data_IF_645063375070
#
_entry.id   IF_645063375070
#
_cell.length_a   1.000
_cell.length_b   1.000
_cell.length_c   1.000
_cell.angle_alpha   90.00
_cell.angle_beta   90.00
_cell.angle_gamma   90.00
#
_symmetry.space_group_name_H-M   'P 1'
#
loop_
_entity.id
_entity.type
_entity.pdbx_description
1 polymer ?
#
# COMPACT_ATOMS: atom_id res chain seq x y z
N UNK A 1 37.45 -27.69 13.56
CA UNK A 1 35.93 -28.31 13.78
C UNK A 1 35.48 -27.58 14.53
N UNK A 2 34.62 -27.18 14.02
CA UNK A 2 33.35 -26.37 14.44
C UNK A 2 32.00 -27.24 13.63
N UNK A 3 31.50 -27.45 14.55
CA UNK A 3 30.15 -28.10 13.82
C UNK A 3 29.63 -27.44 12.97
N UNK A 4 29.14 -27.48 11.72
CA UNK A 4 27.73 -27.19 10.60
C UNK A 4 26.83 -27.67 11.29
N UNK A 5 26.31 -26.33 11.55
CA UNK A 5 24.66 -26.85 12.06
C UNK A 5 23.90 -26.07 11.51
N UNK A 6 23.20 -26.02 10.32
CA UNK A 6 21.56 -25.90 9.88
C UNK A 6 21.59 -24.16 9.94
N UNK A 7 22.02 -23.45 8.72
CA UNK A 7 21.68 -22.12 8.01
C UNK A 7 21.08 -22.73 7.02
N UNK A 8 20.55 -23.65 6.57
CA UNK A 8 20.05 -24.23 5.61
C UNK A 8 18.59 -24.14 5.25
N UNK A 9 18.01 -23.75 5.41
CA UNK A 9 16.63 -23.00 5.02
C UNK A 9 16.52 -21.96 4.71
N UNK A 10 17.21 -21.50 3.41
CA UNK A 10 17.17 -19.75 2.89
C UNK A 10 15.60 -20.08 2.59
N UNK A 11 14.51 -19.43 3.18
CA UNK A 11 13.30 -18.86 3.23
C UNK A 11 13.07 -18.10 2.02
N UNK A 12 12.40 -18.39 1.26
CA UNK A 12 11.93 -17.57 -0.16
C UNK A 12 11.12 -16.83 0.68
N UNK A 13 11.21 -15.51 0.73
CA UNK A 13 10.28 -14.34 1.50
C UNK A 13 9.16 -13.86 0.81
N UNK A 14 7.86 -14.93 1.24
CA UNK A 14 6.98 -14.58 0.16
C UNK A 14 6.25 -15.59 0.51
N UNK A 15 6.27 -16.84 0.90
CA UNK A 15 5.74 -17.89 1.21
C UNK A 15 5.23 -18.54 2.82
N UNK A 16 6.32 -18.29 3.32
CA UNK A 16 6.06 -18.32 4.99
C UNK A 16 5.22 -17.33 5.85
N UNK A 17 4.21 -18.04 6.79
CA UNK A 17 3.32 -17.37 7.71
C UNK A 17 4.22 -16.36 8.26
N UNK A 18 3.92 -14.64 8.44
CA UNK A 18 4.32 -13.43 8.84
C UNK A 18 4.43 -13.94 10.65
N UNK A 19 5.76 -13.96 10.71
CA UNK A 19 5.80 -13.74 12.09
C UNK A 19 5.76 -12.90 13.34
N UNK A 20 4.75 -13.21 14.51
CA UNK A 20 4.13 -12.24 15.10
C UNK A 20 5.45 -11.17 15.68
N UNK A 21 6.72 -10.92 15.74
CA UNK A 21 7.62 -10.23 16.11
C UNK A 21 7.94 -9.47 15.09
N UNK A 22 7.28 -9.32 13.97
CA UNK A 22 7.73 -8.52 12.51
C UNK A 22 6.33 -7.70 12.84
N UNK A 23 5.24 -7.87 12.90
CA UNK A 23 4.58 -6.80 13.24
C UNK A 23 4.86 -5.62 13.75
N UNK A 24 5.03 -5.52 15.01
CA UNK A 24 5.18 -4.39 16.02
C UNK A 24 6.39 -3.92 15.09
N UNK A 25 7.60 -4.37 14.85
CA UNK A 25 8.67 -3.60 13.95
C UNK A 25 8.25 -3.17 12.74
N UNK A 26 7.54 -3.54 11.93
CA UNK A 26 6.92 -2.87 10.93
C UNK A 26 5.69 -1.99 11.14
N UNK A 27 5.26 -1.91 11.84
CA UNK A 27 3.79 -1.06 12.55
C UNK A 27 5.21 0.22 13.14
N UNK A 28 5.81 0.35 13.53
CA UNK A 28 6.66 1.49 14.01
C UNK A 28 7.77 2.36 13.80
N UNK A 29 8.33 0.83 12.56
CA UNK A 29 9.17 1.54 11.46
C UNK A 29 8.03 2.43 10.20
N UNK A 30 7.06 2.14 9.99
CA UNK A 30 6.10 2.55 8.74
C UNK A 30 5.12 3.80 9.11
N UNK A 31 4.72 4.01 10.78
CA UNK A 31 4.58 5.20 11.36
C UNK A 31 5.96 5.87 11.86
N UNK A 32 7.11 5.80 11.92
CA UNK A 32 8.24 6.42 12.25
C UNK A 32 7.53 6.66 14.04
N UNK A 33 7.40 5.52 14.50
CA UNK A 33 7.08 5.79 16.23
C UNK A 33 8.36 5.71 16.44
N UNK A 34 8.75 6.86 17.39
CA UNK A 34 9.78 6.37 18.50
C UNK A 34 9.83 6.84 20.03
N UNK A 35 10.77 6.29 20.50
CA UNK A 35 10.78 6.59 21.87
C UNK A 35 9.05 6.12 23.36
N UNK A 36 8.46 6.80 23.35
CA UNK A 36 7.53 6.54 24.27
C UNK A 36 6.56 5.34 23.58
N UNK A 37 6.34 6.08 22.24
CA UNK A 37 5.15 5.49 21.23
C UNK A 37 5.63 4.48 20.28
N UNK A 38 6.79 4.40 19.93
CA UNK A 38 7.24 2.87 19.84
C UNK A 38 7.14 1.85 21.06
N UNK A 39 7.37 1.84 22.02
CA UNK A 39 7.02 1.23 23.11
C UNK A 39 6.15 0.84 23.36
N UNK A 40 5.38 1.87 23.68
CA UNK A 40 3.72 1.73 23.75
C UNK A 40 2.54 0.60 22.44
N UNK A 41 3.71 0.88 21.47
CA UNK A 41 3.32 -0.18 20.20
C UNK A 41 3.44 -1.27 20.47
N UNK A 42 4.94 -1.63 20.51
CA UNK A 42 5.36 -3.09 20.93
C UNK A 42 4.81 -3.69 22.30
N UNK A 43 4.46 -3.11 23.53
CA UNK A 43 4.08 -3.41 24.58
C UNK A 43 2.63 -3.78 24.64
N UNK A 44 1.66 -3.71 23.27
CA UNK A 44 0.29 -4.09 23.17
C UNK A 44 0.65 -5.39 22.03
N UNK A 45 1.93 -5.69 21.33
CA UNK A 45 2.58 -7.13 21.05
C UNK A 45 2.71 -7.64 21.93
N UNK A 46 3.25 -7.35 23.19
CA UNK A 46 3.41 -7.95 24.28
C UNK A 46 5.00 -8.51 24.03
N UNK A 47 5.63 -7.25 22.67
CA UNK A 47 7.01 -7.81 22.44
C UNK A 47 8.10 -6.72 22.97
N UNK A 48 9.03 -6.57 22.98
CA UNK A 48 10.02 -5.95 23.96
C UNK A 48 10.50 -5.27 22.55
N UNK A 49 11.33 -4.11 22.82
CA UNK A 49 11.81 -3.06 21.28
C UNK A 49 12.65 -3.85 20.87
N UNK A 50 13.94 -4.62 21.38
CA UNK A 50 15.39 -5.22 20.89
C UNK A 50 14.56 -6.42 19.95
N UNK A 51 13.39 -7.41 20.72
CA UNK A 51 13.44 -8.79 19.73
C UNK A 51 12.23 -7.76 18.61
N UNK A 52 11.31 -6.85 18.65
CA UNK A 52 11.12 -5.82 17.47
C UNK A 52 12.16 -5.58 16.14
N UNK A 53 13.36 -5.12 17.08
CA UNK A 53 14.45 -4.72 16.09
C UNK A 53 15.02 -5.68 15.53
N UNK A 54 15.56 -6.51 15.88
CA UNK A 54 16.05 -7.65 15.29
C UNK A 54 15.06 -8.40 14.22
N UNK A 55 13.92 -8.35 14.13
CA UNK A 55 12.66 -9.07 13.44
C UNK A 55 12.77 -7.75 12.38
N UNK A 56 12.92 -6.75 12.16
CA UNK A 56 13.44 -5.83 11.50
C UNK A 56 14.62 -5.96 10.76
N UNK A 57 15.49 -6.39 11.20
CA UNK A 57 16.90 -6.31 10.72
C UNK A 57 16.91 -7.64 9.83
N UNK A 58 15.94 -8.47 10.32
CA UNK A 58 15.57 -10.04 9.97
C UNK A 58 14.64 -9.18 8.45
N UNK A 59 14.45 -8.98 8.27
CA UNK A 59 13.49 -8.02 6.97
C UNK A 59 14.08 -7.55 6.40
N UNK A 60 14.91 -6.63 6.80
CA UNK A 60 15.58 -5.85 5.74
C UNK A 60 17.23 -6.80 5.34
N UNK A 61 17.80 -7.35 5.99
CA UNK A 61 18.76 -8.11 5.48
C UNK A 61 18.65 -9.38 3.83
N UNK A 62 16.92 -9.83 4.40
CA UNK A 62 16.93 -11.01 3.24
C UNK A 62 15.73 -10.73 2.17
N UNK A 63 16.19 -9.29 1.87
CA UNK A 63 15.95 -8.42 0.72
C UNK A 63 14.45 -9.13 0.21
N UNK A 64 13.73 -9.03 1.81
CA UNK A 64 12.04 -9.29 1.91
C UNK A 64 11.34 -8.96 1.23
N UNK A 65 10.63 -9.09 0.45
CA UNK A 65 9.35 -9.08 -0.38
C UNK A 65 7.88 -9.71 -0.04
N UNK A 66 6.72 -9.60 0.00
CA UNK A 66 5.75 -9.35 -0.01
C UNK A 66 4.81 -9.61 -0.75
N UNK A 67 4.24 -10.59 -1.58
CA UNK A 67 3.71 -10.58 -2.54
C UNK A 67 2.34 -11.05 -2.21
N UNK A 68 1.75 -9.76 -2.26
CA UNK A 68 -0.39 -9.96 -2.66
C UNK A 68 -0.85 -10.34 -3.71
N UNK A 69 -0.71 -11.20 -4.51
CA UNK A 69 -1.43 -11.65 -5.75
C UNK A 69 -3.16 -10.81 -5.58
N UNK A 70 -3.06 -10.71 -6.92
CA UNK A 70 -4.93 -10.06 -6.98
C UNK A 70 -5.30 -10.39 -8.77
N UNK A 71 -6.64 -10.18 -8.60
CA UNK A 71 -7.42 -10.90 -9.92
C UNK A 71 -6.44 -10.23 -11.17
N UNK A 72 -6.82 -10.87 -12.05
CA UNK A 72 -5.89 -10.84 -13.61
C UNK A 72 -4.61 -10.58 -13.32
N UNK A 73 -4.32 -11.21 -12.65
CA UNK A 73 -2.69 -11.14 -12.67
C UNK A 73 -1.70 -9.89 -12.33
N UNK A 74 -2.53 -9.34 -11.97
CA UNK A 74 -1.58 -8.15 -10.84
C UNK A 74 -0.74 -8.83 -9.25
N UNK A 75 0.05 -8.22 -8.94
CA UNK A 75 0.66 -8.67 -7.64
C UNK A 75 1.02 -7.36 -7.30
N UNK A 76 0.58 -6.74 -5.71
CA UNK A 76 1.05 -5.76 -5.29
C UNK A 76 2.51 -6.23 -4.41
N UNK A 77 3.49 -5.28 -4.40
CA UNK A 77 4.98 -5.80 -3.80
C UNK A 77 4.95 -4.68 -2.49
N UNK A 78 5.47 -5.67 -1.70
CA UNK A 78 5.67 -4.57 -0.37
C UNK A 78 7.07 -4.74 0.05
N UNK A 79 8.13 -4.01 -0.67
CA UNK A 79 9.37 -4.35 -0.36
C UNK A 79 10.61 -3.68 0.23
N UNK A 80 11.46 -3.83 0.60
CA UNK A 80 12.77 -3.33 1.80
C UNK A 80 13.23 -2.36 -0.10
N UNK A 81 13.47 -0.93 0.48
CA UNK A 81 14.37 -0.09 -0.58
C UNK A 81 15.45 -0.14 0.35
N UNK A 82 16.73 -0.68 -0.12
CA UNK A 82 18.22 -0.26 0.16
C UNK A 82 18.11 1.00 -0.53
N UNK A 83 18.71 2.16 0.71
CA UNK A 83 18.71 3.39 0.51
C UNK A 83 20.83 3.70 0.64
N UNK A 84 21.41 3.98 -0.01
CA UNK A 84 23.08 4.14 0.60
C UNK A 84 23.20 4.50 1.87
N UNK A 85 22.45 4.72 3.10
CA UNK A 85 22.48 4.93 4.09
C UNK A 85 21.40 4.26 5.22
N UNK A 86 20.28 3.86 4.52
CA UNK A 86 19.17 3.46 5.49
C UNK A 86 18.42 2.56 4.41
N UNK A 87 17.24 2.21 5.13
CA UNK A 87 16.21 0.93 4.69
C UNK A 87 15.16 1.48 4.61
N UNK A 88 14.25 1.98 3.56
CA UNK A 88 12.94 2.00 3.20
C UNK A 88 12.26 1.09 2.92
N UNK A 89 10.97 1.11 2.86
CA UNK A 89 9.66 0.17 2.17
C UNK A 89 8.73 0.94 0.78
N UNK A 90 8.87 0.44 -0.02
CA UNK A 90 8.23 0.73 -1.34
C UNK A 90 6.72 -0.88 -1.48
N UNK A 91 5.54 0.20 -1.70
CA UNK A 91 4.44 -0.31 -1.78
C UNK A 91 4.51 -0.13 -3.61
N UNK A 92 4.29 -1.18 -5.00
CA UNK A 92 4.07 -1.50 -5.71
C UNK A 92 3.67 -2.33 -6.41
N UNK A 93 2.80 -1.82 -7.44
CA UNK A 93 1.69 -2.83 -8.18
C UNK A 93 2.50 -3.25 -9.42
N UNK A 94 2.27 -4.51 -9.61
CA UNK A 94 3.03 -5.06 -11.32
C UNK A 94 2.48 -5.91 -11.68
N UNK A 95 2.03 -5.99 -13.16
CA UNK A 95 1.47 -6.95 -14.13
C UNK A 95 2.58 -7.14 -15.09
N UNK A 96 2.41 -9.25 -15.38
CA UNK A 96 3.54 -9.12 -15.98
C UNK A 96 3.48 -8.93 -17.40
N UNK A 97 1.88 -8.96 -18.27
CA UNK A 97 2.25 -7.86 -19.23
C UNK A 97 2.48 -6.74 -19.74
N UNK A 98 3.08 -5.81 -18.39
CA UNK A 98 3.71 -4.43 -18.59
C UNK A 98 4.94 -4.41 -18.88
N UNK A 99 5.25 -3.67 -19.59
CA UNK A 99 6.46 -2.97 -19.89
C UNK A 99 7.30 -2.55 -18.54
N UNK A 100 8.14 -2.97 -17.85
CA UNK A 100 8.90 -2.82 -16.93
C UNK A 100 8.37 -1.73 -15.69
N UNK A 101 8.38 -1.25 -15.99
CA UNK A 101 7.64 0.14 -14.82
C UNK A 101 6.54 -0.79 -14.14
N UNK A 102 6.96 -0.84 -12.41
CA UNK A 102 6.02 -0.57 -11.36
C UNK A 102 5.40 0.63 -11.58
N UNK A 103 4.03 0.13 -11.00
CA UNK A 103 3.50 1.27 -10.48
C UNK A 103 3.87 1.45 -9.06
N UNK A 104 4.23 2.79 -8.56
CA UNK A 104 3.93 3.00 -7.38
C UNK A 104 2.72 3.57 -6.44
N UNK A 105 2.77 2.79 -5.74
CA UNK A 105 1.55 3.33 -4.49
C UNK A 105 1.75 4.20 -3.74
N UNK A 106 3.42 3.89 -2.63
CA UNK A 106 4.03 4.96 -1.53
C UNK A 106 5.36 4.10 -1.81
N UNK A 107 6.09 5.02 -1.30
CA UNK A 107 7.28 5.06 -0.54
C UNK A 107 7.87 5.43 0.59
N UNK A 108 7.86 4.93 1.72
CA UNK A 108 8.62 4.92 2.80
C UNK A 108 9.32 5.10 3.10
N UNK A 109 10.59 6.49 3.08
CA UNK A 109 11.69 6.88 2.83
C UNK A 109 11.92 8.45 3.77
N UNK A 110 12.85 7.43 4.93
CA UNK A 110 12.38 8.65 6.27
C UNK A 110 14.42 9.70 6.32
N UNK A 111 15.11 8.62 6.00
CA UNK A 111 16.47 9.10 5.70
C UNK A 111 16.43 10.69 4.94
N UNK A 112 16.31 10.73 3.42
CA UNK A 112 16.46 11.40 2.50
C UNK A 112 15.48 12.45 2.70
N UNK A 113 14.27 12.14 3.29
CA UNK A 113 13.65 13.42 3.45
C UNK A 113 14.08 14.24 4.48
N UNK A 114 14.62 13.57 5.28
CA UNK A 114 15.37 14.16 7.12
C UNK A 114 16.46 15.15 6.75
N UNK A 115 17.43 14.84 5.68
CA UNK A 115 18.70 15.33 5.47
C UNK A 115 18.51 15.97 4.64
N UNK A 116 17.47 15.97 3.44
CA UNK A 116 17.74 17.00 1.95
C UNK A 116 17.10 18.15 2.71
N UNK A 117 16.50 18.26 3.89
CA UNK A 117 15.69 19.50 4.19
C UNK A 117 14.77 19.91 3.29
N UNK A 118 13.99 18.37 2.40
CA UNK A 118 13.62 18.87 1.18
C UNK A 118 11.98 17.72 1.48
N UNK A 119 10.87 18.65 1.03
CA UNK A 119 9.56 17.47 0.97
C UNK A 119 9.73 16.38 0.34
N UNK A 120 10.60 15.99 -0.81
CA UNK A 120 10.79 15.41 -1.52
C UNK A 120 11.43 13.82 -1.46
N UNK A 121 11.08 12.86 -0.95
CA UNK A 121 10.67 11.82 -1.44
C UNK A 121 10.14 10.60 -0.52
N UNK A 122 9.12 10.95 0.29
CA UNK A 122 7.85 10.62 0.35
C UNK A 122 6.58 10.54 -0.81
N UNK A 123 6.28 9.39 -1.31
CA UNK A 123 5.51 9.41 -2.41
C UNK A 123 4.13 8.57 -1.74
N UNK A 124 3.10 9.39 -1.86
CA UNK A 124 1.97 8.56 -1.10
C UNK A 124 1.17 9.78 -0.76
N UNK A 125 -0.71 9.47 -0.10
CA UNK A 125 -0.89 7.97 -0.04
C UNK A 125 -1.05 7.24 -1.13
N UNK A 126 -1.10 5.87 -1.70
CA UNK A 126 -1.52 5.40 -2.32
C UNK A 126 -2.59 4.73 -2.86
N UNK A 127 -3.78 4.34 -1.71
CA UNK A 127 -4.95 3.81 -1.52
C UNK A 127 -5.88 4.84 -0.56
N UNK A 128 -7.13 4.90 -1.34
CA UNK A 128 -8.27 4.91 -0.61
C UNK A 128 -8.77 3.64 0.37
N UNK A 129 -9.79 4.33 1.46
CA UNK A 129 -10.18 2.97 2.19
C UNK A 129 -10.54 1.57 1.66
N UNK A 130 -11.26 2.46 0.76
CA UNK A 130 -12.43 1.00 -0.38
C UNK A 130 -11.00 0.37 -1.19
N UNK A 131 -10.43 1.11 -2.02
CA UNK A 131 -9.27 0.49 -2.43
C UNK A 131 -8.46 -0.09 -1.67
N UNK A 132 -8.04 -0.01 -0.17
CA UNK A 132 -7.50 -0.84 0.75
C UNK A 132 -8.19 -2.14 1.35
N UNK A 133 -9.90 -2.14 1.88
CA UNK A 133 -10.22 -3.04 1.92
C UNK A 133 -10.75 -4.37 1.10
N UNK A 134 -11.36 -3.63 -0.22
CA UNK A 134 -11.16 -4.18 -1.72
C UNK A 134 -9.46 -5.30 -1.57
N UNK A 135 -8.61 -4.58 -1.88
CA UNK A 135 -7.28 -5.35 -2.20
C UNK A 135 -6.92 -6.31 -0.69
N UNK A 136 -7.50 -5.95 0.06
CA UNK A 136 -7.61 -7.26 1.31
C UNK A 136 -8.18 -8.20 1.50
N UNK A 137 -9.20 -8.28 0.98
CA UNK A 137 -10.44 -9.17 0.56
C UNK A 137 -10.37 -10.27 -0.65
N UNK A 138 -9.74 -9.56 -1.63
CA UNK A 138 -9.82 -10.04 -2.88
C UNK A 138 -8.51 -10.82 -3.33
N UNK A 139 -7.75 -11.31 -2.56
CA UNK A 139 -6.25 -11.79 -3.44
C UNK A 139 -7.24 -13.03 -4.41
N UNK A 140 -6.15 -13.13 -5.82
CA UNK A 140 -6.44 -13.88 -6.26
C UNK A 140 -5.26 -15.31 -5.41
N UNK A 141 -6.05 -16.46 -5.30
CA UNK A 141 -5.92 -17.39 -4.50
C UNK A 141 -5.06 -18.84 -4.86
N UNK A 142 -4.89 -19.03 -6.16
CA UNK A 142 -4.53 -19.49 -7.22
C UNK A 142 -2.68 -19.14 -7.57
N UNK A 143 -2.45 -17.98 -7.19
CA UNK A 143 -1.01 -17.12 -7.14
C UNK A 143 -0.37 -17.14 -6.03
N UNK A 144 0.76 -17.27 -5.41
CA UNK A 144 1.52 -17.81 -4.78
C UNK A 144 1.95 -16.15 -3.92
N UNK A 145 1.85 -16.33 -2.18
CA UNK A 145 1.86 -14.88 -2.07
C UNK A 145 1.09 -14.93 -0.36
N UNK A 146 0.79 -13.69 -0.09
CA UNK A 146 -0.10 -13.43 1.20
C UNK A 146 -1.64 -13.34 0.78
N UNK A 147 -2.13 -14.21 1.34
CA UNK A 147 -3.59 -14.43 1.23
C UNK A 147 -4.65 -13.99 2.29
N UNK A 148 -3.83 -14.45 3.49
CA UNK A 148 -4.54 -14.03 4.46
C UNK A 148 -4.99 -12.28 4.65
N UNK A 149 -6.36 -12.08 4.40
CA UNK A 149 -7.18 -10.94 4.07
C UNK A 149 -6.54 -9.14 5.36
N UNK A 150 -6.08 -10.19 7.03
CA UNK A 150 -6.09 -9.27 7.61
C UNK A 150 -4.20 -9.10 7.46
N UNK A 151 -3.54 -9.97 7.23
CA UNK A 151 -2.14 -9.55 7.08
C UNK A 151 -2.21 -8.71 6.12
N UNK A 152 -2.70 -9.00 4.68
CA UNK A 152 -3.00 -8.25 3.42
C UNK A 152 -3.42 -6.60 3.73
N UNK A 153 -4.54 -6.74 4.65
CA UNK A 153 -4.51 -5.40 5.25
C UNK A 153 -3.48 -4.32 5.95
N UNK A 154 -2.73 -5.17 7.00
CA UNK A 154 -1.83 -4.19 7.71
C UNK A 154 -1.01 -3.93 6.96
N UNK A 155 0.05 -4.80 5.93
CA UNK A 155 0.70 -4.63 5.28
C UNK A 155 0.22 -2.87 4.45
N UNK A 156 -0.79 -3.14 3.33
CA UNK A 156 -1.13 -1.96 2.51
C UNK A 156 -1.92 -1.17 3.42
N UNK A 157 -1.90 -0.83 4.41
CA UNK A 157 -2.43 0.31 5.78
C UNK A 157 -1.54 1.03 5.49
N UNK A 158 -0.38 1.46 5.77
CA UNK A 158 0.79 2.18 5.24
C UNK A 158 0.34 3.52 4.12
N UNK A 159 -0.34 2.70 3.12
CA UNK A 159 -0.17 3.42 2.29
C UNK A 159 -2.01 4.05 1.85
N UNK A 160 -2.36 3.89 3.11
CA UNK A 160 -3.79 4.67 3.17
C UNK A 160 -3.55 6.09 3.33
N UNK A 161 -4.52 6.85 2.60
CA UNK A 161 -4.72 8.35 3.12
C UNK A 161 -5.95 9.27 2.55
N UNK A 162 -6.68 9.30 3.57
CA UNK A 162 -8.06 8.73 2.62
C UNK A 162 -9.09 9.76 4.25
N UNK A 163 -10.12 10.40 3.70
CA UNK A 163 -10.51 11.77 4.49
C UNK A 163 -11.96 11.05 4.48
N UNK A 164 -12.16 10.14 3.54
CA UNK A 164 -13.85 9.25 4.21
C UNK A 164 -13.17 8.23 4.39
N UNK A 165 -12.49 7.62 5.29
CA UNK A 165 -12.25 6.59 6.00
C UNK A 165 -13.55 6.28 7.34
N UNK A 166 -14.36 5.36 7.02
CA UNK A 166 -15.55 5.02 7.91
C UNK A 166 -15.48 5.13 9.15
N UNK A 167 -16.35 5.25 10.27
CA UNK A 167 -16.61 5.31 11.34
C UNK A 167 -16.38 3.76 11.92
N UNK A 168 -16.11 2.75 11.07
CA UNK A 168 -15.98 1.26 12.19
C UNK A 168 -14.47 0.86 11.66
N UNK A 169 -13.78 1.66 10.89
CA UNK A 169 -12.45 1.49 10.32
C UNK A 169 -11.30 1.13 11.49
N UNK A 170 -11.77 1.72 12.96
CA UNK A 170 -10.58 0.77 14.14
C UNK A 170 -11.25 -0.45 14.30
N UNK A 171 -12.21 -0.92 14.06
CA UNK A 171 -13.05 -2.20 14.40
C UNK A 171 -12.42 -3.03 13.24
N UNK A 172 -12.43 -3.06 12.08
CA UNK A 172 -11.52 -3.43 10.77
C UNK A 172 -10.29 -3.53 10.63
N UNK A 173 -9.68 -2.61 11.60
CA UNK A 173 -7.83 -2.69 11.42
C UNK A 173 -8.31 -3.39 13.04
N UNK A 174 -9.06 -3.59 13.70
CA UNK A 174 -8.60 -3.83 15.45
C UNK A 174 -8.44 -5.37 15.13
N UNK A 175 -9.05 -6.12 14.71
CA UNK A 175 -9.69 -7.59 13.84
C UNK A 175 -8.34 -8.03 13.35
N UNK A 176 -7.66 -6.83 12.38
CA UNK A 176 -6.43 -7.51 11.73
C UNK A 176 -5.12 -7.39 12.70
N UNK A 177 -4.82 -6.20 13.85
CA UNK A 177 -4.37 -5.94 15.01
C UNK A 177 -4.27 -7.42 15.74
N UNK A 178 -5.60 -7.89 15.95
CA UNK A 178 -5.98 -8.99 16.78
C UNK A 178 -5.30 -10.34 16.72
N UNK A 179 -4.93 -10.54 15.26
CA UNK A 179 -5.20 -11.54 14.18
C UNK A 179 -3.62 -11.47 14.03
N UNK A 180 -2.96 -10.30 14.19
CA UNK A 180 -1.50 -10.26 14.40
C UNK A 180 -0.72 -10.28 15.55
N UNK A 181 -1.12 -10.82 16.98
CA UNK A 181 -0.76 -10.60 18.27
C UNK A 181 -1.22 -9.92 19.48
N UNK A 182 -1.80 -8.58 19.04
CA UNK A 182 -2.75 -7.46 20.28
C UNK A 182 -3.42 -8.03 20.37
N UNK A 183 -3.67 -8.17 22.00
CA UNK A 183 -4.73 -8.76 22.29
C UNK A 183 -6.18 -8.25 22.26
N UNK A 184 -7.62 -8.95 22.27
CA UNK A 184 -8.57 -8.22 21.86
C UNK A 184 -9.07 -7.24 22.51
N UNK A 185 -8.88 -7.14 23.59
CA UNK A 185 -9.40 -5.57 24.34
C UNK A 185 -8.58 -4.60 24.43
N UNK A 186 -7.43 -4.74 24.13
CA UNK A 186 -6.25 -3.45 23.58
C UNK A 186 -6.33 -3.02 21.71
N UNK A 187 -6.94 -4.07 21.02
CA UNK A 187 -6.84 -4.16 19.47
C UNK A 187 -7.34 -2.50 18.55
N UNK A 188 -8.86 -2.65 19.04
CA UNK A 188 -9.30 -1.03 18.83
C UNK A 188 -8.53 -0.19 19.20
N UNK A 189 -7.73 0.27 20.55
CA UNK A 189 -7.46 0.92 20.77
C UNK A 189 -5.65 1.09 19.95
N UNK A 190 -5.20 0.46 20.07
CA UNK A 190 -4.19 0.13 18.76
C UNK A 190 -4.54 0.64 17.54
N UNK A 191 -5.72 0.57 16.93
CA UNK A 191 -6.51 0.61 15.64
C UNK A 191 -6.51 2.23 15.73
N UNK A 192 -7.04 3.21 16.58
CA UNK A 192 -7.56 4.38 17.03
C UNK A 192 -5.59 4.82 17.20
N UNK A 193 -5.04 4.30 18.15
CA UNK A 193 -3.84 5.55 17.84
C UNK A 193 -3.09 5.64 16.67
N UNK A 194 -3.26 4.16 15.82
CA UNK A 194 -3.05 4.37 14.00
C UNK A 194 -2.96 5.38 13.68
N UNK A 195 -4.56 5.22 13.93
CA UNK A 195 -5.34 6.12 12.67
C UNK A 195 -5.39 8.04 13.31
N UNK A 196 -5.42 7.97 14.18
CA UNK A 196 -4.83 9.49 14.79
C UNK A 196 -3.84 10.29 14.36
N UNK A 197 -2.54 9.28 14.05
CA UNK A 197 -1.73 9.58 13.69
C UNK A 197 -0.99 9.34 12.01
N UNK A 198 -1.87 9.90 10.91
CA UNK A 198 -1.64 9.19 10.02
C UNK A 198 -0.73 9.50 9.44
N UNK A 199 -0.08 8.58 8.52
CA UNK A 199 1.63 8.89 7.95
C UNK A 199 1.33 9.86 6.67
N UNK A 200 -0.24 9.76 6.22
CA UNK A 200 -0.09 10.76 5.10
C UNK A 200 -1.33 11.61 5.55
N UNK A 201 -0.92 13.35 5.01
CA UNK A 201 -2.60 14.20 5.35
C UNK A 201 -3.87 13.23 4.47
N UNK A 202 -4.75 13.72 5.31
CA UNK A 202 -5.76 13.12 4.70
C UNK A 202 -6.38 13.74 3.75
N UNK A 203 -6.21 13.05 2.75
CA UNK A 203 -6.86 13.10 1.31
C UNK A 203 -7.87 12.69 0.03
N UNK A 204 -8.74 13.64 -0.38
CA UNK A 204 -10.38 13.28 -0.78
C UNK A 204 -9.80 12.03 -2.20
N UNK A 205 -10.19 11.22 -2.57
CA UNK A 205 -10.63 10.25 -3.91
C UNK A 205 -11.60 10.59 -4.48
N UNK A 206 -11.36 10.94 -5.85
CA UNK A 206 -12.66 11.18 -6.60
C UNK A 206 -12.55 10.11 -7.83
N UNK A 207 -13.56 9.83 -8.02
CA UNK A 207 -13.74 8.97 -8.94
C UNK A 207 -13.61 9.66 -10.50
N UNK A 208 -12.98 9.23 -11.33
CA UNK A 208 -12.80 10.16 -12.66
C UNK A 208 -13.73 10.25 -13.02
N UNK A 209 -13.36 11.73 -13.65
CA UNK A 209 -15.12 12.33 -14.16
C UNK A 209 -15.36 11.75 -15.55
N UNK A 210 -16.51 11.12 -15.91
CA UNK A 210 -16.91 10.39 -17.07
C UNK A 210 -17.14 11.78 -17.63
N UNK A 211 -16.59 11.33 -19.33
CA UNK A 211 -16.21 11.86 -19.99
C UNK A 211 -17.73 12.67 -20.37
N UNK A 212 -17.75 13.79 -20.43
CA UNK A 212 -19.68 14.63 -20.82
C UNK A 212 -19.27 14.16 -22.39
N UNK A 213 -20.47 13.37 -23.04
CA UNK A 213 -20.71 13.20 -24.08
C UNK A 213 -20.37 14.32 -24.94
N UNK A 214 -19.06 14.31 -25.73
CA UNK A 214 -19.12 15.45 -26.45
C UNK A 214 -19.78 16.20 -27.04
N UNK A 215 -20.59 17.41 -26.80
CA UNK A 215 -20.98 18.26 -27.21
C UNK A 215 -20.44 18.63 -28.21
N UNK A 216 -21.46 18.80 -29.48
CA UNK A 216 -20.48 18.98 -31.07
C UNK A 216 -20.12 21.04 -30.64
N UNK A 217 -19.54 21.45 -30.01
CA UNK A 217 -19.05 22.43 -30.26
C UNK A 217 -18.59 23.15 -31.63
N UNK A 218 -19.37 23.81 -32.50
CA UNK A 218 -19.00 24.48 -33.41
C UNK A 218 -17.07 24.78 -33.58
N UNK A 219 -16.63 24.43 -34.63
CA UNK A 219 -14.95 24.63 -34.43
C UNK A 219 -14.68 26.34 -34.33
N UNK A 220 -15.42 27.35 -34.58
CA UNK A 220 -15.16 28.62 -33.53
C UNK A 220 -15.02 28.97 -32.49
N UNK A 221 -15.50 27.70 -31.59
CA UNK A 221 -15.48 28.25 -30.10
C UNK A 221 -14.34 27.54 -29.40
N UNK A 222 -13.18 27.09 -30.06
CA UNK A 222 -12.38 26.29 -29.58
C UNK A 222 -11.51 27.59 -28.34
N UNK A 223 -11.22 27.78 -27.15
CA UNK A 223 -10.47 28.59 -26.68
C UNK A 223 -8.55 28.05 -26.79
N UNK A 224 -8.31 28.86 -27.33
CA UNK A 224 -6.47 28.77 -27.53
C UNK A 224 -5.91 28.20 -26.01
N UNK A 225 -5.84 27.11 -26.41
CA UNK A 225 -4.66 26.79 -24.81
C UNK A 225 -4.54 27.12 -23.68
N UNK A 226 -5.26 26.01 -22.91
CA UNK A 226 -4.90 25.93 -21.39
C UNK A 226 -4.27 24.71 -21.61
N UNK A 227 -2.99 24.48 -20.52
CA UNK A 227 -2.54 22.69 -20.79
C UNK A 227 -3.79 22.04 -20.18
N UNK A 228 -3.80 20.97 -20.48
CA UNK A 228 -4.98 19.89 -20.29
C UNK A 228 -4.56 19.24 -18.91
N UNK A 229 -5.44 20.11 -18.09
CA UNK A 229 -5.50 19.19 -16.49
C UNK A 229 -5.93 18.16 -17.10
N UNK A 230 -4.80 16.93 -16.36
CA UNK A 230 -5.04 15.53 -16.54
C UNK A 230 -5.72 14.79 -17.19
N UNK A 231 -6.35 14.17 -18.60
CA UNK A 231 -7.05 13.52 -18.86
C UNK A 231 -7.02 12.39 -18.01
N UNK A 232 -8.51 12.51 -17.30
CA UNK A 232 -9.06 11.39 -16.10
C UNK A 232 -9.45 10.02 -17.09
N UNK A 233 -8.28 8.89 -16.39
CA UNK A 233 -8.53 8.00 -16.64
C UNK A 233 -9.31 7.27 -16.24
N UNK A 234 -10.21 6.91 -17.26
CA UNK A 234 -11.73 6.24 -16.89
C UNK A 234 -11.40 4.90 -15.94
N UNK A 235 -12.32 5.00 -15.33
CA UNK A 235 -12.09 4.01 -13.87
C UNK A 235 -11.70 3.82 -13.01
N UNK A 236 -10.23 4.61 -12.74
CA UNK A 236 -9.07 4.80 -11.32
C UNK A 236 -9.73 6.37 -11.31
N UNK A 237 -9.54 5.85 -9.72
CA UNK A 237 -9.58 7.09 -8.41
C UNK A 237 -8.55 7.60 -8.30
N UNK A 238 -8.70 9.32 -8.28
CA UNK A 238 -7.76 9.80 -7.99
C UNK A 238 -7.47 10.92 -7.06
N UNK A 239 -6.57 10.89 -6.58
CA UNK A 239 -6.14 11.20 -5.06
C UNK A 239 -5.64 12.92 -5.24
N UNK A 240 -6.30 13.54 -4.38
CA UNK A 240 -6.03 15.14 -4.40
C UNK A 240 -4.82 15.54 -3.70
N UNK A 241 -3.97 14.26 -3.03
CA UNK A 241 -2.93 14.87 -2.16
C UNK A 241 -1.46 14.97 -3.44
N UNK A 242 -0.98 16.30 -3.32
CA UNK A 242 0.37 16.65 -4.34
C UNK A 242 1.42 15.58 -4.17
N UNK A 243 1.86 14.77 -3.21
CA UNK A 243 2.67 13.72 -3.26
C UNK A 243 2.44 12.34 -3.63
N UNK A 244 0.65 12.25 -3.88
CA UNK A 244 0.27 10.82 -3.97
C UNK A 244 0.73 10.54 -5.66
N UNK A 245 1.05 9.46 -5.53
CA UNK A 245 1.43 9.07 -6.97
C UNK A 245 0.12 9.10 -7.39
N UNK A 246 -0.64 9.00 -7.45
CA UNK A 246 -2.62 8.98 -7.82
C UNK A 246 -3.17 10.51 -8.31
N UNK A 247 -2.09 11.42 -7.54
CA UNK A 247 -2.19 12.83 -8.10
C UNK A 247 -2.10 13.07 -8.99
N UNK A 248 -1.36 12.67 -10.23
CA UNK A 248 -0.75 12.77 -11.45
C UNK A 248 -1.55 12.38 -12.52
N UNK A 249 -1.96 12.96 -13.38
CA UNK A 249 -2.46 12.21 -14.86
C UNK A 249 -1.77 11.09 -15.30
N UNK A 250 -0.40 10.97 -15.39
CA UNK A 250 0.45 10.30 -15.64
C UNK A 250 0.31 8.74 -15.48
N UNK A 251 -0.04 8.42 -13.99
CA UNK A 251 0.08 7.40 -13.58
C UNK A 251 -0.14 5.62 -14.76
N UNK A 252 -1.06 6.03 -15.51
CA UNK A 252 -1.30 5.26 -16.42
C UNK A 252 -1.29 5.62 -18.07
N UNK A 253 -0.15 6.91 -18.01
CA UNK A 253 -0.18 7.20 -19.57
C UNK A 253 -0.01 6.34 -20.69
N UNK A 254 1.41 5.22 -20.02
CA UNK A 254 1.90 3.98 -20.79
C UNK A 254 1.25 2.84 -21.11
N UNK A 255 0.07 2.73 -20.50
CA UNK A 255 -1.09 1.60 -20.32
C UNK A 255 -2.18 2.00 -21.39
N UNK A 256 -2.72 0.44 -21.84
CA UNK A 256 -3.88 0.73 -23.18
C UNK A 256 -5.01 0.82 -22.20
N UNK A 257 -6.06 1.39 -22.44
CA UNK A 257 -7.50 1.52 -22.19
C UNK A 257 -8.08 0.40 -21.54
N UNK A 258 -7.47 -1.04 -21.71
CA UNK A 258 -8.19 -2.12 -21.51
C UNK A 258 -6.89 -2.79 -20.23
N UNK A 259 -5.94 -2.35 -19.69
CA UNK A 259 -5.12 -2.40 -18.92
C UNK A 259 -5.45 -1.83 -18.07
N UNK A 260 -5.84 -0.55 -17.96
CA UNK A 260 -6.46 0.41 -17.31
C UNK A 260 -7.79 0.10 -16.71
N UNK A 261 -8.28 -0.81 -17.26
CA UNK A 261 -10.13 -1.12 -17.28
C UNK A 261 -9.59 -2.41 -16.35
N UNK A 262 -8.80 -2.74 -16.48
CA UNK A 262 -8.02 -4.59 -15.38
C UNK A 262 -7.72 -4.12 -14.17
N UNK A 263 -6.90 -2.80 -14.15
CA UNK A 263 -6.06 -2.30 -13.16
C UNK A 263 -6.64 -1.68 -12.15
N UNK A 264 -8.58 -1.12 -13.02
CA UNK A 264 -9.17 -0.29 -11.91
C UNK A 264 -10.05 -1.81 -11.15
N UNK A 265 -10.66 -2.57 -11.82
CA UNK A 265 -10.88 -3.81 -11.50
C UNK A 265 -10.60 -4.75 -10.01
N UNK A 266 -9.12 -4.31 -10.45
CA UNK A 266 -7.58 -5.36 -9.31
C UNK A 266 -8.03 -4.08 -7.83
N UNK A 267 -7.87 -2.49 -8.15
CA UNK A 267 -8.36 -2.23 -7.27
C UNK A 267 -9.42 -1.98 -6.39
N UNK A 268 -10.37 -2.58 -7.40
CA UNK A 268 -12.30 -2.41 -6.57
C UNK A 268 -12.42 -0.67 -6.72
N UNK A 269 -11.97 -0.22 -7.76
CA UNK A 269 -12.18 1.20 -7.79
C UNK A 269 -13.15 0.75 -9.21
N UNK A 270 -13.56 -0.10 -9.60
CA UNK A 270 -14.81 -0.52 -10.75
C UNK A 270 -15.21 -2.17 -10.60
N UNK A 271 -16.33 -1.74 -10.56
CA UNK A 271 -17.14 -3.19 -10.40
C UNK A 271 -16.27 -4.69 -10.87
N UNK A 272 -16.67 -5.55 -10.88
CA UNK A 272 -16.29 -6.78 -11.55
C UNK A 272 -16.65 -7.01 -13.30
N UNK A 273 -16.23 -7.23 -13.84
CA UNK A 273 -17.04 -7.57 -15.14
C UNK A 273 -18.03 -8.63 -15.39
N UNK A 274 -18.83 -8.44 -15.91
CA UNK A 274 -20.72 -8.83 -15.75
C UNK A 274 -20.16 -10.59 -16.30
N UNK A 275 -20.88 -11.36 -15.78
CA UNK A 275 -20.41 -12.74 -16.92
C UNK A 275 -20.69 -12.96 -18.27
N UNK A 276 -19.94 -12.68 -18.98
CA UNK A 276 -19.94 -12.91 -20.26
C UNK A 276 -21.54 -14.66 -20.85
N UNK A 277 -22.35 -14.59 -20.93
CA UNK A 277 -23.51 -14.93 -20.90
C UNK A 277 -22.89 -15.79 -21.97
N UNK A 278 -22.98 -17.26 -22.32
CA UNK A 278 -22.20 -18.19 -22.86
C UNK A 278 -23.19 -18.47 -23.90
#
# INVERSE_FOLDING_TARGET
MLTDGECDDLLIPGEGPLFPTLWPAYLTRMWGLEGPDGRRLAAWFGTDATAAEAAWDGYLWGASEFRLPLDGGHTLRVSSLEIPTEWGTEVTLHHPDWSPRLLNLATFDRYLAQRLGTPERQSGPGLSWTELTHLARTPDRAAPGVHDPRARLLLLLPALGDADTPADAPEVIGTALAAAGVPTPDATDAARFLLERPIWPAARWTPPAVPEPRRRLPWHRLPWSRPAAGRSVPGLVRCDAAASPRAAADLTAHLAPRQVERLARALGSLPPAAPVES
#
